data_IF_742476958393
#
_entry.id   IF_742476958393
#
_cell.length_a   1.000
_cell.length_b   1.000
_cell.length_c   1.000
_cell.angle_alpha   90.00
_cell.angle_beta   90.00
_cell.angle_gamma   90.00
#
_symmetry.space_group_name_H-M   'P 1'
#
loop_
_entity.id
_entity.type
_entity.pdbx_description
1 polymer ?
#
# COMPACT_ATOMS: atom_id res chain seq x y z
N UNK A 1 23.88 -12.87 -9.53
CA UNK A 1 23.85 -13.92 -9.70
C UNK A 1 22.65 -14.69 -9.20
N UNK A 2 21.90 -15.03 -10.14
CA UNK A 2 20.31 -15.46 -10.15
C UNK A 2 20.32 -17.10 -9.77
N UNK A 3 19.91 -17.37 -8.67
CA UNK A 3 20.25 -19.16 -8.72
C UNK A 3 18.72 -19.20 -7.64
N UNK A 4 18.18 -20.60 -7.86
CA UNK A 4 17.88 -21.08 -6.81
C UNK A 4 18.25 -21.02 -5.52
N UNK A 5 17.22 -21.12 -4.18
CA UNK A 5 17.98 -21.70 -2.80
C UNK A 5 18.35 -23.37 -3.00
N UNK A 6 18.17 -24.19 -3.42
CA UNK A 6 18.33 -25.20 -3.69
C UNK A 6 19.82 -25.11 -4.05
N UNK A 7 20.37 -24.78 -5.68
CA UNK A 7 21.17 -24.78 -6.53
C UNK A 7 22.18 -24.00 -5.37
N UNK A 8 21.88 -23.12 -4.89
CA UNK A 8 22.69 -22.11 -3.73
C UNK A 8 23.32 -22.70 -3.09
N UNK A 9 22.53 -24.02 -2.22
CA UNK A 9 22.86 -24.70 -1.39
C UNK A 9 24.00 -25.72 -1.48
N UNK A 10 23.73 -26.09 -3.01
CA UNK A 10 24.24 -27.15 -3.01
C UNK A 10 25.44 -27.01 -3.80
N UNK A 11 25.90 -25.57 -4.31
CA UNK A 11 27.09 -25.34 -4.80
C UNK A 11 27.72 -24.30 -3.97
N UNK A 12 27.34 -23.76 -3.33
CA UNK A 12 28.61 -22.61 -2.68
C UNK A 12 28.06 -23.21 -1.26
N UNK A 13 26.93 -23.94 -0.60
CA UNK A 13 26.70 -23.92 0.71
C UNK A 13 26.14 -22.90 2.23
N UNK A 14 25.24 -22.35 1.05
CA UNK A 14 24.39 -21.09 1.42
C UNK A 14 23.22 -20.98 0.79
N UNK A 15 22.27 -20.63 1.88
CA UNK A 15 21.10 -19.76 1.72
C UNK A 15 21.09 -18.87 0.48
N UNK A 16 20.35 -18.64 -0.71
CA UNK A 16 20.19 -18.06 -1.62
C UNK A 16 20.49 -16.17 -1.47
N UNK A 17 19.74 -15.59 -0.16
CA UNK A 17 19.58 -14.78 0.50
C UNK A 17 20.96 -14.68 1.05
N UNK A 18 21.45 -15.13 1.41
CA UNK A 18 22.89 -15.28 2.03
C UNK A 18 23.89 -14.77 0.98
N UNK A 19 23.58 -16.09 0.31
CA UNK A 19 25.17 -15.89 -0.94
C UNK A 19 24.75 -14.71 -1.84
N UNK A 20 23.03 -13.97 -1.74
CA UNK A 20 22.99 -12.74 -2.67
C UNK A 20 23.65 -11.70 -1.80
N UNK A 21 23.92 -11.15 -0.51
CA UNK A 21 24.40 -10.37 0.58
C UNK A 21 25.72 -10.64 0.31
N UNK A 22 26.74 -11.61 0.47
CA UNK A 22 27.45 -11.17 -0.23
C UNK A 22 28.55 -11.43 -1.40
N UNK A 23 27.16 -11.42 -2.50
CA UNK A 23 27.53 -10.89 -3.65
C UNK A 23 27.33 -9.15 -4.41
N UNK A 24 27.04 -9.19 -3.40
CA UNK A 24 25.87 -7.77 -3.78
C UNK A 24 27.04 -6.38 -3.61
N UNK A 25 26.86 -5.45 -4.56
CA UNK A 25 28.11 -4.64 -4.85
C UNK A 25 27.38 -3.58 -4.26
N UNK A 26 28.22 -2.91 -3.27
CA UNK A 26 28.07 -1.41 -3.19
C UNK A 26 28.15 -0.33 -3.50
N UNK A 27 26.58 0.40 -4.36
CA UNK A 27 27.57 1.37 -5.05
C UNK A 27 25.96 1.23 -5.79
N UNK A 28 25.73 2.72 -6.69
CA UNK A 28 24.68 2.96 -7.52
C UNK A 28 23.80 1.80 -8.21
N UNK A 29 22.55 1.30 -8.39
CA UNK A 29 22.20 0.14 -9.05
C UNK A 29 21.15 0.95 -9.76
N UNK A 30 21.13 0.61 -11.15
CA UNK A 30 19.67 0.83 -11.82
C UNK A 30 19.18 -0.56 -12.30
N UNK A 31 18.06 -0.74 -11.21
CA UNK A 31 17.36 -2.18 -11.04
C UNK A 31 15.88 -1.78 -12.03
N UNK A 32 15.83 -1.92 -13.38
CA UNK A 32 14.95 -2.00 -14.12
C UNK A 32 13.53 -3.33 -13.53
N UNK A 33 12.07 -3.18 -13.84
CA UNK A 33 11.25 -3.86 -14.08
C UNK A 33 11.17 -4.98 -14.34
N UNK A 34 11.73 -4.74 -15.94
CA UNK A 34 11.58 -5.63 -16.99
C UNK A 34 13.32 -6.71 -16.00
N UNK A 35 14.08 -6.50 -14.93
CA UNK A 35 15.04 -7.18 -15.16
C UNK A 35 14.86 -8.36 -14.18
N UNK A 36 13.52 -8.27 -13.47
CA UNK A 36 12.74 -9.32 -12.38
C UNK A 36 12.12 -10.35 -13.45
N UNK A 37 11.66 -10.18 -14.54
CA UNK A 37 11.15 -11.50 -15.42
C UNK A 37 12.80 -11.77 -16.55
N UNK A 38 12.99 -10.89 -16.62
CA UNK A 38 14.68 -11.32 -17.86
C UNK A 38 16.01 -11.85 -17.37
N UNK A 39 16.14 -11.43 -15.61
CA UNK A 39 17.76 -11.04 -15.12
C UNK A 39 17.63 -11.62 -14.25
N UNK A 40 16.80 -11.77 -13.29
CA UNK A 40 16.58 -12.02 -11.99
C UNK A 40 15.64 -13.15 -11.55
N UNK A 41 16.27 -14.42 -11.05
CA UNK A 41 15.48 -15.47 -11.03
C UNK A 41 14.23 -14.64 -9.66
N UNK A 42 13.02 -15.05 -9.79
CA UNK A 42 11.76 -15.06 -8.89
C UNK A 42 11.76 -15.68 -7.62
N UNK A 43 11.59 -15.93 -6.53
CA UNK A 43 12.04 -16.11 -5.75
C UNK A 43 10.23 -16.56 -5.71
N UNK A 44 10.17 -18.34 -5.42
CA UNK A 44 8.37 -19.06 -5.57
C UNK A 44 7.65 -18.22 -4.67
N UNK A 45 8.16 -17.76 -3.26
CA UNK A 45 7.16 -16.82 -2.44
C UNK A 45 6.78 -15.52 -2.91
N UNK A 46 7.18 -15.27 -4.12
CA UNK A 46 7.54 -13.72 -4.90
C UNK A 46 6.32 -13.82 -6.12
N UNK A 47 6.89 -15.09 -6.93
CA UNK A 47 5.56 -15.78 -7.50
C UNK A 47 4.25 -15.76 -6.93
N UNK A 48 4.06 -16.52 -5.58
CA UNK A 48 2.93 -16.61 -5.31
C UNK A 48 1.98 -15.51 -4.88
N UNK A 49 2.65 -14.76 -4.35
CA UNK A 49 2.68 -13.26 -3.40
C UNK A 49 1.75 -12.23 -5.22
N UNK A 50 2.70 -12.48 -6.46
CA UNK A 50 2.00 -11.58 -7.24
C UNK A 50 0.92 -13.27 -8.12
N UNK A 51 1.09 -13.64 -7.86
CA UNK A 51 -0.26 -14.59 -8.65
C UNK A 51 -1.65 -14.14 -7.44
N UNK A 52 -1.13 -14.55 -6.19
CA UNK A 52 -2.84 -14.13 -4.97
C UNK A 52 -2.87 -12.64 -5.56
N UNK A 53 -2.09 -11.22 -5.72
CA UNK A 53 -2.22 -10.29 -6.20
C UNK A 53 -3.05 -9.96 -7.46
N UNK A 54 -3.05 -10.54 -8.29
CA UNK A 54 -3.56 -10.72 -9.81
C UNK A 54 -4.60 -11.08 -9.96
N UNK A 55 -4.31 -12.60 -9.38
CA UNK A 55 -5.88 -13.14 -9.94
C UNK A 55 -6.94 -13.55 -8.78
N UNK A 56 -6.42 -13.07 -7.48
CA UNK A 56 -7.10 -12.63 -6.62
C UNK A 56 -7.94 -11.50 -6.13
N UNK A 57 -6.94 -10.59 -5.97
CA UNK A 57 -7.05 -9.42 -5.46
C UNK A 57 -7.80 -8.03 -6.16
N UNK A 58 -6.68 -7.86 -7.14
CA UNK A 58 -6.47 -6.92 -8.59
C UNK A 58 -8.33 -6.93 -9.03
N UNK A 59 -9.08 -8.07 -9.40
CA UNK A 59 -10.73 -8.40 -9.72
C UNK A 59 -11.41 -7.72 -8.97
N UNK A 60 -11.07 -7.39 -7.60
CA UNK A 60 -11.79 -6.15 -6.77
C UNK A 60 -11.38 -5.18 -6.73
N UNK A 61 -10.24 -4.19 -7.39
CA UNK A 61 -10.02 -3.19 -7.42
C UNK A 61 -10.85 -2.43 -8.61
N UNK A 62 -11.72 -1.36 -8.29
CA UNK A 62 -11.94 -0.48 -9.36
C UNK A 62 -11.15 0.49 -10.51
N UNK A 63 -10.23 0.38 -9.73
CA UNK A 63 -9.35 1.99 -10.35
C UNK A 63 -7.31 2.18 -9.62
N UNK A 64 -6.97 1.49 -10.59
CA UNK A 64 -4.94 1.50 -9.95
C UNK A 64 -4.77 3.09 -10.10
N UNK A 65 -5.57 3.81 -10.14
CA UNK A 65 -5.48 5.39 -9.90
C UNK A 65 -4.63 5.81 -8.56
N UNK A 66 -3.66 5.63 -8.59
CA UNK A 66 -2.60 6.62 -7.23
C UNK A 66 -3.25 8.19 -7.13
N UNK A 67 -3.42 8.51 -5.48
CA UNK A 67 -3.35 9.91 -5.19
C UNK A 67 -2.43 10.82 -6.03
N UNK A 68 -2.34 11.77 -6.28
CA UNK A 68 -0.91 12.59 -7.04
C UNK A 68 -0.37 13.26 -5.48
N UNK A 69 1.13 12.66 -6.00
CA UNK A 69 1.64 13.12 -4.43
C UNK A 69 2.25 14.74 -4.43
N UNK A 70 1.51 15.64 -5.44
CA UNK A 70 1.63 17.03 -5.75
C UNK A 70 0.41 18.06 -5.67
N UNK A 71 -0.34 17.30 -5.11
CA UNK A 71 -1.68 18.31 -4.69
C UNK A 71 -1.11 19.02 -3.31
N UNK A 72 -1.93 20.04 -3.75
CA UNK A 72 -1.47 21.13 -3.02
C UNK A 72 -2.96 21.77 -1.73
N UNK A 73 -2.71 21.69 -0.60
CA UNK A 73 -3.54 21.85 -0.15
C UNK A 73 -3.79 23.70 0.83
N UNK A 74 -5.14 24.13 0.99
CA UNK A 74 -4.96 25.34 1.37
C UNK A 74 -4.79 25.62 3.30
N UNK A 75 -4.50 26.91 3.53
CA UNK A 75 -4.67 26.74 5.35
C UNK A 75 -5.89 25.94 5.96
N UNK A 76 -6.89 26.06 5.52
CA UNK A 76 -8.03 25.60 6.22
C UNK A 76 -8.31 23.71 5.96
N UNK A 77 -7.82 23.27 4.86
CA UNK A 77 -7.85 22.02 4.61
C UNK A 77 -6.79 21.54 5.43
N UNK A 78 -5.55 21.97 5.82
CA UNK A 78 -4.64 21.75 6.61
C UNK A 78 -5.01 21.89 7.50
N UNK A 79 -5.76 22.61 8.77
CA UNK A 79 -6.37 22.77 9.60
C UNK A 79 -7.25 21.65 9.99
N UNK A 80 -8.36 21.47 9.09
CA UNK A 80 -9.09 20.09 9.35
C UNK A 80 -8.33 18.49 9.05
N UNK A 81 -6.80 18.62 8.00
CA UNK A 81 -6.52 17.64 7.97
C UNK A 81 -5.74 17.15 9.58
N UNK A 82 -4.89 18.55 10.21
CA UNK A 82 -4.38 18.53 11.33
C UNK A 82 -5.22 17.89 12.85
N UNK A 83 -6.42 18.19 12.48
CA UNK A 83 -7.38 18.12 13.27
C UNK A 83 -7.87 16.88 12.78
N UNK A 84 -8.24 16.26 12.31
CA UNK A 84 -8.62 15.14 12.57
C UNK A 84 -8.02 13.63 11.26
N UNK A 85 -7.10 13.58 11.28
CA UNK A 85 -6.04 12.65 10.67
C UNK A 85 -5.48 11.84 11.96
N UNK A 86 -4.79 12.35 12.91
CA UNK A 86 -4.44 11.31 14.02
C UNK A 86 -5.36 10.54 14.39
N UNK A 87 -6.87 10.67 14.86
CA UNK A 87 -7.39 10.51 15.44
C UNK A 87 -8.58 9.17 14.26
N UNK A 88 -8.78 9.93 13.27
CA UNK A 88 -8.56 8.39 12.26
C UNK A 88 -8.24 7.58 12.10
N UNK A 89 -6.30 7.75 11.61
CA UNK A 89 -5.68 6.61 11.40
C UNK A 89 -5.62 6.08 13.03
N UNK A 90 -5.26 6.27 13.76
CA UNK A 90 -5.75 5.63 15.56
C UNK A 90 -6.76 4.72 15.46
N UNK A 91 -7.52 5.54 15.20
CA UNK A 91 -9.29 4.09 14.77
C UNK A 91 -9.48 3.47 14.09
N UNK A 92 -8.64 3.45 12.85
CA UNK A 92 -8.56 2.44 11.58
C UNK A 92 -7.52 1.46 12.15
N UNK A 93 -6.48 1.90 12.60
CA UNK A 93 -5.12 0.90 13.23
C UNK A 93 -5.59 -0.03 14.26
N UNK A 94 -6.36 0.62 15.16
CA UNK A 94 -6.98 -0.31 16.82
C UNK A 94 -7.59 -1.14 15.90
N UNK A 95 -8.88 -1.32 15.04
CA UNK A 95 -9.77 -1.61 14.17
C UNK A 95 -9.26 -2.98 13.68
N UNK A 96 -7.98 -2.77 12.81
CA UNK A 96 -7.53 -3.67 11.60
C UNK A 96 -6.91 -4.03 12.30
N UNK A 97 -5.91 -4.22 13.67
CA UNK A 97 -5.49 -5.15 14.91
C UNK A 97 -6.47 -6.12 15.55
N UNK A 98 -7.35 -5.50 15.60
CA UNK A 98 -8.73 -6.95 16.84
C UNK A 98 -9.53 -7.05 15.62
N UNK A 99 -9.64 -7.13 14.17
CA UNK A 99 -10.12 -7.68 12.77
C UNK A 99 -8.49 -9.00 12.38
N UNK A 100 -7.20 -8.65 13.00
CA UNK A 100 -6.06 -9.72 12.62
C UNK A 100 -6.44 -10.35 13.64
N UNK A 101 -6.66 -10.18 14.79
CA UNK A 101 -6.28 -10.48 16.03
C UNK A 101 -7.64 -11.97 16.13
N UNK A 102 -8.82 -11.41 15.93
CA UNK A 102 -10.20 -11.88 16.54
C UNK A 102 -10.37 -12.73 15.46
N UNK A 103 -10.65 -12.20 14.28
CA UNK A 103 -11.29 -12.23 12.56
C UNK A 103 -11.75 -11.53 12.28
N UNK A 104 -12.21 -10.78 11.02
CA UNK A 104 -13.29 -9.74 10.48
C UNK A 104 -14.48 -9.84 10.79
N UNK A 105 -14.88 -8.30 10.80
CA UNK A 105 -16.05 -7.67 11.18
C UNK A 105 -17.66 -9.01 10.34
N UNK A 106 -18.16 -8.91 10.92
CA UNK A 106 -19.61 -9.05 10.35
C UNK A 106 -20.21 -7.76 9.33
N UNK A 107 -21.13 -8.07 8.72
CA UNK A 107 -21.86 -6.82 8.03
C UNK A 107 -22.10 -5.96 8.86
N UNK A 108 -23.08 -6.26 9.91
CA UNK A 108 -23.38 -5.13 10.82
C UNK A 108 -22.09 -4.28 12.12
N UNK A 109 -20.86 -4.78 11.79
CA UNK A 109 -19.69 -4.60 12.93
C UNK A 109 -19.05 -3.65 11.94
N UNK A 110 -18.99 -3.93 10.60
CA UNK A 110 -18.44 -3.29 9.59
C UNK A 110 -19.37 -1.53 9.36
N UNK A 111 -20.91 -1.82 9.23
CA UNK A 111 -21.23 -0.36 8.92
C UNK A 111 -21.26 0.51 10.12
N UNK A 112 -21.16 -0.44 11.30
CA UNK A 112 -21.04 0.62 12.55
C UNK A 112 -19.95 1.24 12.81
N UNK A 113 -18.58 0.87 12.29
CA UNK A 113 -17.40 1.03 12.41
C UNK A 113 -17.57 2.12 11.13
N UNK A 114 -17.62 2.34 10.51
CA UNK A 114 -18.18 2.96 8.70
C UNK A 114 -18.71 4.51 10.13
N UNK A 115 -19.83 4.28 10.38
CA UNK A 115 -20.30 5.13 10.92
C UNK A 115 -19.67 5.66 12.31
N UNK A 116 -19.04 5.16 13.06
CA UNK A 116 -18.11 5.93 13.94
C UNK A 116 -16.95 6.52 13.22
N UNK A 117 -16.09 6.22 12.01
CA UNK A 117 -15.52 6.96 11.57
C UNK A 117 -15.73 8.08 11.28
N UNK A 118 -17.36 8.30 9.99
CA UNK A 118 -17.67 9.47 10.07
C UNK A 118 -17.79 10.21 10.94
N UNK A 119 -18.31 9.95 12.36
CA UNK A 119 -19.18 10.64 12.95
C UNK A 119 -18.28 11.63 13.93
N UNK A 120 -17.50 10.81 14.62
CA UNK A 120 -16.41 10.47 15.52
C UNK A 120 -15.30 11.14 14.98
N UNK A 121 -14.51 10.46 14.37
CA UNK A 121 -13.40 10.42 13.38
C UNK A 121 -12.96 11.34 12.33
N UNK A 122 -14.27 11.91 11.80
CA UNK A 122 -14.11 13.33 10.89
C UNK A 122 -13.60 12.51 9.60
N UNK A 123 -14.22 11.30 8.96
CA UNK A 123 -13.87 10.59 7.76
C UNK A 123 -14.47 11.62 6.84
N UNK A 124 -15.40 12.26 6.79
CA UNK A 124 -16.28 13.14 5.29
C UNK A 124 -15.20 14.13 5.60
N UNK A 125 -14.81 14.40 6.74
CA UNK A 125 -14.00 15.83 6.29
C UNK A 125 -12.72 15.85 5.87
N UNK A 126 -11.94 14.09 6.65
CA UNK A 126 -11.01 14.54 5.33
C UNK A 126 -11.23 13.97 4.04
N UNK A 127 -12.03 13.34 3.80
CA UNK A 127 -12.26 13.24 1.94
C UNK A 127 -12.94 14.40 1.34
N UNK A 128 -13.92 15.09 1.80
CA UNK A 128 -13.89 16.30 0.92
C UNK A 128 -12.00 16.78 1.20
N UNK A 129 -11.64 17.14 2.05
CA UNK A 129 -10.60 18.03 1.68
C UNK A 129 -9.85 17.10 0.62
N UNK A 130 -9.38 15.91 0.54
CA UNK A 130 -8.86 15.29 -0.19
C UNK A 130 -9.30 15.31 -1.49
N UNK A 131 -10.71 15.18 -1.51
CA UNK A 131 -10.99 15.33 -3.01
C UNK A 131 -11.04 16.58 -3.46
N UNK A 132 -10.81 17.73 -3.03
CA UNK A 132 -11.03 19.20 -3.30
C UNK A 132 -10.09 19.72 -4.05
N UNK A 133 -8.63 18.63 -3.22
CA UNK A 133 -7.15 18.86 -3.62
C UNK A 133 -6.87 18.31 -4.88
N UNK A 134 -7.27 16.56 -5.15
CA UNK A 134 -7.23 16.30 -5.92
C UNK A 134 -8.14 16.59 -7.42
N UNK A 135 -9.05 17.29 -7.38
CA UNK A 135 -10.55 18.32 -8.40
C UNK A 135 -8.98 19.34 -8.75
N UNK A 136 -8.33 20.30 -7.79
CA UNK A 136 -7.91 21.06 -8.42
C UNK A 136 -6.44 20.62 -9.06
N UNK A 137 -5.71 19.81 -8.27
CA UNK A 137 -4.84 19.49 -9.10
C UNK A 137 -5.00 18.54 -10.93
N UNK A 138 -5.95 18.31 -10.82
CA UNK A 138 -6.72 17.57 -12.15
C UNK A 138 -7.26 18.38 -12.57
N UNK A 139 -7.35 19.53 -12.74
CA UNK A 139 -8.08 21.04 -13.41
C UNK A 139 -9.45 20.73 -13.82
N UNK A 140 -9.98 19.53 -12.86
CA UNK A 140 -11.48 19.11 -12.68
C UNK A 140 -12.17 20.58 -11.72
N UNK A 141 -11.88 21.41 -12.08
CA UNK A 141 -12.97 23.00 -11.31
C UNK A 141 -14.38 22.33 -11.23
N UNK A 142 -15.04 22.63 -10.15
CA UNK A 142 -16.26 22.76 -10.21
C UNK A 142 -16.98 23.95 -10.16
N UNK A 143 -17.39 24.32 -11.08
CA UNK A 143 -17.87 25.56 -11.46
C UNK A 143 -18.65 26.08 -9.84
N UNK A 144 -17.69 27.17 -9.81
CA UNK A 144 -18.65 28.01 -8.75
C UNK A 144 -20.25 28.38 -8.50
#
# INVERSE_FOLDING_TARGET
MSISDEESREKYGKGSGELKGECEVAGPKLILSDYYQTTFRMEDRAIERLTDLYEFWMPYVDSTTTYPVDCVFTGRELDDIDWYRANFESAVSEQEGLWIKNGGPTDEEWEKYIKHLREKCGMDKLLNVYQAAYDRYSGKVSAQ
#
